data_IF_394865220314
#
_entry.id   IF_394865220314
#
_cell.length_a   1.000
_cell.length_b   1.000
_cell.length_c   1.000
_cell.angle_alpha   90.00
_cell.angle_beta   90.00
_cell.angle_gamma   90.00
#
_symmetry.space_group_name_H-M   'P 1'
#
loop_
_entity.id
_entity.type
_entity.pdbx_description
1 polymer ?
#
# COMPACT_ATOMS: atom_id res chain seq x y z
N UNK A 1 -20.84 7.70 -24.10
CA UNK A 1 -19.64 8.92 -23.44
C UNK A 1 -20.17 8.55 -21.95
N UNK A 2 -19.57 7.39 -20.68
CA UNK A 2 -19.74 7.30 -19.50
C UNK A 2 -18.83 6.67 -19.09
N UNK A 3 -17.52 7.98 -18.74
CA UNK A 3 -16.27 7.46 -17.90
C UNK A 3 -16.91 7.44 -16.58
N UNK A 4 -16.73 6.14 -16.07
CA UNK A 4 -16.85 6.61 -14.43
C UNK A 4 -15.36 5.64 -14.29
N UNK A 5 -14.52 6.89 -14.28
CA UNK A 5 -13.54 6.21 -13.19
C UNK A 5 -13.79 6.45 -11.52
N UNK A 6 -13.99 5.74 -10.98
CA UNK A 6 -14.32 5.53 -9.58
C UNK A 6 -13.00 6.36 -9.10
N UNK A 7 -12.40 6.96 -8.68
CA UNK A 7 -11.43 7.26 -8.15
C UNK A 7 -11.27 7.29 -6.70
N UNK A 8 -10.55 6.52 -5.96
CA UNK A 8 -10.60 6.58 -4.04
C UNK A 8 -9.09 7.18 -3.77
N UNK A 9 -9.37 8.40 -3.35
CA UNK A 9 -8.11 8.94 -3.06
C UNK A 9 -8.44 8.64 -1.00
N UNK A 10 -6.90 8.20 -0.95
CA UNK A 10 -6.80 8.38 1.02
C UNK A 10 -5.44 8.71 1.24
N UNK A 11 -5.95 9.03 2.39
CA UNK A 11 -4.67 9.85 3.58
C UNK A 11 -4.13 8.56 4.50
N UNK A 12 -2.70 8.34 4.43
CA UNK A 12 -2.73 7.90 5.69
C UNK A 12 -1.01 8.56 6.43
N UNK A 13 -1.50 7.66 8.29
CA UNK A 13 -1.10 8.83 9.27
C UNK A 13 -0.18 8.22 10.05
N UNK A 14 0.85 8.74 10.46
CA UNK A 14 2.02 8.16 10.87
C UNK A 14 3.36 9.15 12.23
N UNK A 15 3.47 8.37 12.53
CA UNK A 15 4.64 9.49 14.02
C UNK A 15 5.59 9.43 13.23
N UNK A 16 5.71 8.41 12.26
CA UNK A 16 7.10 8.47 11.20
C UNK A 16 7.07 7.83 9.67
N UNK A 17 7.51 8.38 9.11
CA UNK A 17 7.74 7.90 7.86
C UNK A 17 7.22 6.42 7.65
N UNK A 18 8.04 5.29 8.39
CA UNK A 18 7.26 3.66 8.76
C UNK A 18 6.23 3.60 8.56
N UNK A 19 5.63 4.44 9.57
CA UNK A 19 4.69 4.03 9.68
C UNK A 19 3.19 4.40 9.54
N UNK A 20 3.32 5.68 8.70
CA UNK A 20 2.42 6.19 7.40
C UNK A 20 2.53 4.97 6.50
N UNK A 21 3.80 4.49 5.93
CA UNK A 21 3.98 3.37 4.24
C UNK A 21 3.06 2.41 5.23
N UNK A 22 3.91 1.95 6.57
CA UNK A 22 2.30 0.73 6.94
C UNK A 22 0.76 1.23 6.64
N UNK A 23 0.49 2.34 7.10
CA UNK A 23 -1.01 2.76 7.05
C UNK A 23 -1.00 2.83 6.17
N UNK A 24 -0.32 3.14 5.08
CA UNK A 24 -0.83 3.22 3.67
C UNK A 24 -1.04 1.75 2.93
N UNK A 25 -0.72 0.92 2.96
CA UNK A 25 -0.55 -0.67 2.48
C UNK A 25 -1.93 -1.45 3.13
N UNK A 26 -1.79 -1.13 4.65
CA UNK A 26 -3.32 -1.23 5.29
C UNK A 26 -4.63 -0.21 4.94
N UNK A 27 -4.35 0.73 3.97
CA UNK A 27 -5.64 1.53 3.02
C UNK A 27 -5.61 0.96 2.09
N UNK A 28 -4.86 0.40 1.21
CA UNK A 28 -5.08 -0.17 0.23
C UNK A 28 -6.05 -1.58 0.02
N UNK A 29 -5.48 -2.56 1.10
CA UNK A 29 -6.08 -3.48 1.09
C UNK A 29 -7.62 -3.24 1.90
N UNK A 30 -7.91 -2.63 2.82
CA UNK A 30 -8.97 -2.24 3.24
C UNK A 30 -10.12 -1.52 2.10
N UNK A 31 -9.13 -1.09 1.28
CA UNK A 31 -10.58 -0.83 -0.19
C UNK A 31 -11.10 -2.38 -0.66
N UNK A 32 -10.05 -2.97 -0.88
CA UNK A 32 -10.25 -4.18 -1.78
C UNK A 32 -11.09 -4.99 -0.85
N UNK A 33 -10.63 -5.16 0.33
CA UNK A 33 -11.63 -6.03 0.99
C UNK A 33 -11.41 -5.51 2.86
N UNK A 34 -11.94 -6.41 3.84
CA UNK A 34 -12.06 -6.18 4.88
C UNK A 34 -10.90 -6.82 5.56
N UNK A 35 -9.37 -6.27 5.95
CA UNK A 35 -8.60 -6.33 6.39
C UNK A 35 -8.83 -7.47 8.11
N UNK A 36 -9.94 -6.88 8.75
CA UNK A 36 -9.86 -7.56 9.89
C UNK A 36 -9.74 -8.98 10.14
N UNK A 37 -10.69 -9.56 8.99
CA UNK A 37 -11.08 -11.06 8.57
C UNK A 37 -9.86 -12.08 7.97
N UNK A 38 -8.33 -11.10 7.56
CA UNK A 38 -7.30 -11.38 7.34
C UNK A 38 -6.42 -12.11 8.29
N UNK A 39 -6.21 -13.44 8.32
CA UNK A 39 -5.12 -13.59 8.88
C UNK A 39 -3.49 -14.32 8.33
N UNK A 40 -2.48 -13.16 9.88
CA UNK A 40 -1.11 -13.06 8.63
C UNK A 40 -0.33 -14.24 8.44
N UNK A 41 -1.01 -14.71 8.07
CA UNK A 41 0.17 -16.68 8.19
C UNK A 41 1.05 -16.86 7.41
N UNK A 42 1.20 -16.17 6.24
CA UNK A 42 2.31 -16.19 5.34
C UNK A 42 2.80 -14.75 5.18
N UNK A 43 4.13 -14.63 4.62
CA UNK A 43 5.13 -13.33 4.57
C UNK A 43 6.23 -13.36 3.83
N UNK A 44 5.88 -12.26 3.22
CA UNK A 44 6.81 -11.73 1.84
C UNK A 44 7.58 -10.57 1.83
N UNK A 45 9.33 -10.87 1.83
CA UNK A 45 9.65 -9.51 2.37
C UNK A 45 10.01 -9.48 0.95
N UNK A 46 10.52 -7.83 0.35
CA UNK A 46 10.69 -6.89 -1.40
C UNK A 46 11.59 -5.93 -0.53
N UNK A 47 12.49 -5.64 -0.82
CA UNK A 47 13.22 -4.35 -1.30
C UNK A 47 13.04 -3.63 -2.34
N UNK A 48 12.64 -2.39 -2.10
CA UNK A 48 12.67 -1.12 -3.11
C UNK A 48 13.58 -0.06 -3.25
N UNK A 49 13.89 0.34 -4.16
CA UNK A 49 14.95 2.04 -3.75
C UNK A 49 14.20 2.66 -4.99
N UNK A 50 14.17 3.70 -4.67
CA UNK A 50 13.56 4.83 -5.68
C UNK A 50 14.30 6.58 -5.03
N UNK A 51 14.53 7.23 -6.27
CA UNK A 51 15.12 8.88 -5.58
C UNK A 51 14.85 9.62 -4.68
N UNK A 52 13.13 9.19 -4.50
CA UNK A 52 12.37 10.27 -3.78
C UNK A 52 10.99 9.50 -3.17
N UNK A 53 10.72 10.36 -2.19
CA UNK A 53 9.56 9.48 -1.18
C UNK A 53 8.24 9.43 -1.34
N UNK A 54 8.03 10.53 -2.87
CA UNK A 54 6.75 10.30 -3.58
C UNK A 54 6.61 9.04 -4.55
N UNK A 55 8.06 8.48 -5.51
CA UNK A 55 8.66 7.84 -5.74
C UNK A 55 8.49 6.19 -5.31
N UNK A 56 8.64 6.27 -4.19
CA UNK A 56 9.14 4.99 -2.79
C UNK A 56 7.56 4.98 -2.72
N UNK A 57 6.65 5.78 -2.69
CA UNK A 57 5.31 5.12 -2.47
C UNK A 57 4.57 4.61 -3.50
N UNK A 58 5.10 5.14 -4.45
CA UNK A 58 4.38 4.70 -5.47
C UNK A 58 4.85 3.04 -5.89
N UNK A 59 5.96 3.17 -6.14
CA UNK A 59 6.76 1.48 -6.34
C UNK A 59 6.60 0.71 -5.41
N UNK A 60 6.03 1.47 -3.59
CA UNK A 60 5.77 0.51 -2.58
C UNK A 60 4.14 -0.36 -3.24
N UNK A 61 3.20 0.81 -3.52
CA UNK A 61 2.06 0.59 -3.70
C UNK A 61 1.80 -0.14 -4.86
N UNK A 62 2.78 -0.11 -5.51
CA UNK A 62 1.90 -1.11 -7.09
C UNK A 62 2.53 -2.43 -6.61
N UNK A 63 3.69 -2.48 -6.04
CA UNK A 63 4.66 -4.18 -5.40
C UNK A 63 3.40 -4.77 -4.93
N UNK A 64 2.94 -4.12 -3.94
CA UNK A 64 1.52 -4.44 -2.81
C UNK A 64 0.33 -5.29 -4.01
N UNK A 65 -0.01 -4.50 -5.08
CA UNK A 65 -0.88 -4.87 -5.73
C UNK A 65 -0.33 -5.89 -6.95
N UNK A 66 0.47 -5.95 -7.23
CA UNK A 66 1.27 -6.96 -8.19
C UNK A 66 1.13 -8.09 -7.39
N UNK A 67 1.12 -8.66 -5.82
CA UNK A 67 1.47 -9.66 -5.20
C UNK A 67 -0.29 -9.94 -4.85
N UNK A 68 -0.53 -8.78 -4.94
CA UNK A 68 -2.53 -8.88 -4.67
C UNK A 68 -3.12 -10.04 -5.96
N UNK A 69 -2.98 -9.73 -7.60
CA UNK A 69 -3.36 -10.10 -8.58
C UNK A 69 -2.64 -11.16 -8.98
N UNK A 70 -0.56 -11.22 -8.67
CA UNK A 70 -0.27 -12.55 -8.77
C UNK A 70 -0.23 -13.85 -8.09
N UNK A 71 0.01 -13.48 -7.20
CA UNK A 71 -0.18 -14.40 -6.18
C UNK A 71 -1.76 -14.73 -5.21
N UNK A 72 -2.47 -14.06 -5.88
CA UNK A 72 -4.40 -14.09 -5.36
C UNK A 72 -4.22 -13.76 -3.61
N UNK A 73 -3.42 -12.61 -3.33
CA UNK A 73 -3.47 -13.13 -1.85
C UNK A 73 -3.79 -11.68 -0.85
N UNK A 74 -3.68 -11.34 0.19
CA UNK A 74 -4.51 -10.44 1.12
C UNK A 74 -3.77 -10.00 2.27
N UNK A 75 -3.10 -8.96 2.42
CA UNK A 75 -2.48 -8.67 3.81
C UNK A 75 -2.96 -8.04 4.89
N UNK A 76 -2.79 -7.80 5.83
CA UNK A 76 -3.57 -7.33 7.22
C UNK A 76 -2.33 -6.84 7.82
N UNK A 77 -1.18 -7.10 7.70
CA UNK A 77 0.07 -6.72 8.94
C UNK A 77 0.78 -6.32 7.52
N UNK A 78 1.66 -5.22 7.61
CA UNK A 78 2.92 -4.35 7.02
C UNK A 78 3.58 -3.91 7.95
N UNK A 79 4.84 -4.09 8.20
CA UNK A 79 6.03 -3.89 8.47
C UNK A 79 7.10 -2.97 7.57
N UNK A 80 7.56 -1.99 7.93
CA UNK A 80 8.02 -1.17 6.84
C UNK A 80 9.46 -0.37 7.55
N UNK A 81 10.35 -0.41 6.81
CA UNK A 81 11.85 0.22 7.15
C UNK A 81 11.91 0.84 6.31
N UNK A 82 12.19 2.05 6.59
CA UNK A 82 12.96 3.41 5.18
C UNK A 82 14.39 3.79 5.84
N UNK A 83 15.40 3.30 4.87
CA UNK A 83 16.71 4.17 4.87
C UNK A 83 17.00 4.88 4.07
N UNK A 84 16.96 6.29 4.37
CA UNK A 84 17.65 7.74 3.92
C UNK A 84 19.38 7.45 3.04
N UNK A 85 19.79 7.12 2.09
CA UNK A 85 20.83 7.31 2.10
C UNK A 85 21.69 8.67 1.26
N UNK A 86 22.67 9.25 1.27
CA UNK A 86 22.66 10.26 -0.15
C UNK A 86 22.38 10.83 -0.67
N UNK A 87 21.89 9.80 -1.74
CA UNK A 87 21.47 9.75 -2.96
C UNK A 87 19.55 9.47 -3.46
N UNK A 88 19.73 8.03 -2.64
CA UNK A 88 18.12 7.27 -2.62
C UNK A 88 17.87 7.18 -1.25
N UNK A 89 16.54 6.51 -1.48
CA UNK A 89 15.80 5.93 -0.41
C UNK A 89 15.74 4.62 -0.46
N UNK A 90 15.72 3.64 0.18
CA UNK A 90 15.58 2.23 0.29
C UNK A 90 14.52 2.37 1.72
N UNK A 91 13.67 1.05 1.04
CA UNK A 91 12.61 0.38 1.52
C UNK A 91 12.52 -0.95 2.04
N UNK A 92 12.39 -1.61 3.36
CA UNK A 92 12.32 -2.98 3.18
C UNK A 92 11.04 -2.91 3.79
N UNK A 93 10.04 -3.78 2.56
CA UNK A 93 8.57 -4.29 3.11
C UNK A 93 9.12 -6.03 3.80
N UNK A 94 7.83 -5.64 4.72
CA UNK A 94 7.66 -7.45 5.60
C UNK A 94 6.67 -7.46 5.46
N UNK A 95 5.26 -8.07 4.34
CA UNK A 95 4.02 -7.95 4.00
C UNK A 95 3.65 -9.55 4.86
N UNK A 96 2.44 -9.72 5.48
CA UNK A 96 1.92 -10.54 6.09
C UNK A 96 0.59 -11.01 5.86
N UNK A 97 0.41 -12.12 5.48
CA UNK A 97 -1.36 -12.39 4.86
C UNK A 97 -1.92 -14.06 4.49
N UNK A 98 -2.57 -14.33 4.18
CA UNK A 98 -2.97 -15.43 3.31
C UNK A 98 -3.56 -15.34 1.94
N UNK A 99 -3.64 -16.43 1.79
CA UNK A 99 -4.05 -16.33 0.24
C UNK A 99 -5.85 -16.03 0.45
N UNK A 100 -6.04 -15.65 -1.19
CA UNK A 100 -7.56 -15.54 -1.03
C UNK A 100 -8.42 -16.42 -0.83
N UNK A 101 -9.89 -16.64 0.45
CA UNK A 101 -10.35 -17.46 0.22
C UNK A 101 -11.78 -16.69 0.21
N UNK A 102 -12.55 -16.85 -0.74
CA UNK A 102 -13.84 -16.29 -0.90
C UNK A 102 -14.70 -16.94 -0.12
N UNK A 103 -15.03 -17.86 0.48
CA UNK A 103 -15.86 -18.08 1.46
C UNK A 103 -15.55 -17.55 2.96
N UNK A 104 -14.40 -16.71 3.31
CA UNK A 104 -13.95 -15.77 3.76
C UNK A 104 -13.87 -14.37 4.30
N UNK A 105 -13.31 -14.12 2.64
CA UNK A 105 -13.00 -12.76 2.85
C UNK A 105 -13.98 -12.09 1.96
N UNK A 106 -14.51 -10.63 2.07
CA UNK A 106 -15.22 -10.04 1.28
C UNK A 106 -14.94 -9.11 -0.10
N UNK A 107 -15.60 -9.42 -0.93
CA UNK A 107 -14.93 -8.41 -1.88
C UNK A 107 -15.52 -6.90 -1.79
N UNK A 108 -14.99 -5.99 -1.06
CA UNK A 108 -15.71 -4.42 -1.60
C UNK A 108 -15.24 -3.84 -2.64
N UNK A 109 -13.75 -3.72 -3.49
CA UNK A 109 -13.32 -3.09 -4.77
C UNK A 109 -12.53 -3.60 -4.90
N UNK A 110 -12.25 -3.54 -6.19
CA UNK A 110 -11.07 -3.94 -7.15
C UNK A 110 -10.28 -2.79 -6.92
N UNK A 111 -8.93 -2.35 -6.88
CA UNK A 111 -8.37 -1.42 -7.56
C UNK A 111 -7.55 -1.96 -9.03
N UNK A 112 -7.56 -1.07 -10.01
CA UNK A 112 -6.66 -1.37 -10.90
C UNK A 112 -5.24 -0.68 -11.30
N UNK A 113 -4.70 0.28 -10.33
CA UNK A 113 -4.02 0.58 -10.81
C UNK A 113 -3.26 1.60 -9.89
N UNK A 114 -2.45 2.12 -9.34
CA UNK A 114 -1.85 2.96 -8.22
C UNK A 114 -1.83 4.61 -9.29
N UNK A 115 -1.79 5.79 -8.77
CA UNK A 115 -1.51 6.69 -9.27
C UNK A 115 -0.69 7.71 -8.88
N UNK A 116 0.26 8.40 -9.63
CA UNK A 116 0.99 9.78 -9.62
C UNK A 116 -0.27 10.67 -9.03
N UNK A 117 -1.51 10.19 -9.26
CA UNK A 117 -2.41 11.83 -9.26
C UNK A 117 -2.82 12.26 -8.17
N UNK A 118 -1.95 13.19 -7.90
CA UNK A 118 -1.83 14.20 -6.55
C UNK A 118 -1.50 13.39 -5.35
N UNK A 119 -0.50 12.50 -5.63
CA UNK A 119 0.14 11.49 -4.83
C UNK A 119 1.20 12.67 -4.01
N UNK A 120 1.33 12.73 -2.43
CA UNK A 120 1.94 13.29 -1.46
C UNK A 120 2.46 12.90 -0.42
N UNK A 121 3.67 13.11 -0.10
CA UNK A 121 4.47 12.69 0.70
C UNK A 121 4.87 14.18 2.19
N UNK A 122 4.25 13.88 3.14
CA UNK A 122 4.57 15.33 4.13
C UNK A 122 5.39 14.61 5.51
N UNK A 123 6.90 15.42 5.44
CA UNK A 123 7.50 14.55 6.62
C UNK A 123 7.34 16.30 7.95
N UNK A 124 6.45 16.58 8.40
CA UNK A 124 5.97 17.23 9.36
C UNK A 124 6.06 16.58 10.67
N UNK A 125 5.90 17.61 11.40
CA UNK A 125 5.35 16.48 13.08
C UNK A 125 4.89 15.70 13.30
N UNK A 126 3.10 15.58 12.44
CA UNK A 126 2.74 14.24 12.26
C UNK A 126 2.81 14.13 10.64
N UNK A 127 3.36 12.91 10.26
CA UNK A 127 4.00 12.09 9.15
C UNK A 127 2.35 11.83 8.44
N UNK A 128 2.08 12.29 6.99
CA UNK A 128 1.17 12.01 6.77
C UNK A 128 1.35 11.72 5.19
N UNK A 129 0.61 11.05 4.30
CA UNK A 129 0.76 10.21 3.13
C UNK A 129 -0.79 10.68 2.30
N UNK A 130 -0.91 10.79 0.96
CA UNK A 130 -2.00 10.91 -0.09
C UNK A 130 -1.52 10.13 -0.99
N UNK A 131 -2.22 9.18 -1.48
CA UNK A 131 -2.49 8.46 -2.72
C UNK A 131 -4.17 8.81 -3.48
N UNK A 132 -3.87 8.49 -4.45
CA UNK A 132 -5.15 8.04 -5.61
C UNK A 132 -5.24 6.84 -6.43
N UNK A 133 -5.83 5.73 -6.11
CA UNK A 133 -6.12 4.45 -7.02
C UNK A 133 -7.19 4.74 -7.51
N UNK A 134 -7.22 3.99 -8.68
CA UNK A 134 -8.08 4.10 -9.68
C UNK A 134 -8.66 2.58 -9.57
N UNK A 135 -10.16 2.52 -9.44
CA UNK A 135 -10.85 1.40 -9.68
C UNK A 135 -11.58 0.48 -10.62
#
# INVERSE_FOLDING_TARGET
MFDVTADIGFYAFGKNLNEAFENAGLAIFNIISNTDNINPQKSIEFEITSEDEVSLLYDYLEELLFYHEVEFMLFSEFIIEIEKTDDDYHLKAIIKGEDINWDKHERDCEIKAITFHQMEVNMSDDVWLKAIVDL
#
